data_IF_151708894388
#
_entry.id   IF_151708894388
#
_cell.length_a   1.000
_cell.length_b   1.000
_cell.length_c   1.000
_cell.angle_alpha   90.00
_cell.angle_beta   90.00
_cell.angle_gamma   90.00
#
_symmetry.space_group_name_H-M   'P 1'
#
loop_
_entity.id
_entity.type
_entity.pdbx_description
1 polymer ?
#
# COMPACT_ATOMS: atom_id res chain seq x y z
N UNK A 1 23.79 6.71 4.09
CA UNK A 1 22.93 6.31 4.99
C UNK A 1 21.68 6.24 4.46
N UNK A 2 20.90 4.84 3.79
CA UNK A 2 19.56 4.86 3.22
C UNK A 2 19.24 4.58 4.48
N UNK A 3 18.36 5.25 5.21
CA UNK A 3 16.71 5.06 5.95
C UNK A 3 15.81 4.43 5.51
N UNK A 4 16.05 3.10 5.81
CA UNK A 4 14.81 2.43 5.22
C UNK A 4 13.94 2.92 6.65
N UNK A 5 12.59 3.41 5.97
CA UNK A 5 11.31 3.79 6.93
C UNK A 5 11.09 2.71 7.65
N UNK A 6 11.11 2.63 8.89
CA UNK A 6 11.09 1.44 9.89
C UNK A 6 9.41 1.09 9.77
N UNK A 7 9.04 1.02 8.62
CA UNK A 7 7.51 0.30 8.44
C UNK A 7 7.27 -1.03 9.04
N UNK A 8 8.44 -1.41 9.86
CA UNK A 8 7.53 -2.70 10.64
C UNK A 8 7.11 -2.73 12.08
N UNK A 9 6.50 -1.67 12.42
CA UNK A 9 6.03 -1.27 13.91
C UNK A 9 4.42 -1.06 13.35
N UNK A 10 3.89 -0.89 12.46
CA UNK A 10 2.69 -0.42 12.52
C UNK A 10 1.89 -1.91 12.21
N UNK A 11 1.23 -2.99 12.86
CA UNK A 11 1.03 -4.28 12.44
C UNK A 11 -0.33 -4.05 11.87
N UNK A 12 -1.29 -3.05 11.75
CA UNK A 12 -2.32 -3.31 10.39
C UNK A 12 -1.66 -2.54 9.25
N UNK A 13 -0.82 -2.26 9.32
CA UNK A 13 0.05 -1.61 7.49
C UNK A 13 0.64 -2.80 7.49
N UNK A 14 1.40 -4.00 8.27
CA UNK A 14 1.65 -5.65 7.78
C UNK A 14 0.77 -6.45 7.39
N UNK A 15 -0.50 -5.82 7.57
CA UNK A 15 -1.89 -6.62 6.69
C UNK A 15 -2.19 -6.19 5.98
N UNK A 16 -2.28 -4.57 5.41
CA UNK A 16 -2.85 -4.26 4.28
C UNK A 16 -1.88 -4.33 3.09
N UNK A 17 -0.83 -4.12 3.72
CA UNK A 17 0.30 -4.03 2.24
C UNK A 17 0.25 -5.51 1.58
N UNK A 18 -0.08 -6.44 1.73
CA UNK A 18 -0.16 -8.23 0.93
C UNK A 18 -1.53 -7.88 0.61
N UNK A 19 -2.05 -7.08 1.12
CA UNK A 19 -4.17 -7.29 0.48
C UNK A 19 -4.31 -6.47 -0.30
N UNK A 20 -3.12 -5.59 -0.37
CA UNK A 20 -3.18 -4.29 -1.51
C UNK A 20 -2.84 -4.48 -2.78
N UNK A 21 -1.23 -5.58 -2.57
CA UNK A 21 -0.56 -5.74 -3.47
C UNK A 21 -1.03 -7.52 -4.13
N UNK A 22 -1.87 -8.03 -3.69
CA UNK A 22 -3.06 -9.21 -4.01
C UNK A 22 -4.14 -8.46 -5.13
N UNK A 23 -4.71 -7.57 -4.35
CA UNK A 23 -5.95 -6.64 -5.22
C UNK A 23 -5.49 -5.96 -6.21
N UNK A 24 -4.60 -4.93 -5.97
CA UNK A 24 -3.92 -3.75 -6.90
C UNK A 24 -2.54 -4.80 -8.26
N UNK A 25 -2.54 -6.12 -8.11
CA UNK A 25 -1.40 -6.84 -9.18
C UNK A 25 -1.47 -6.24 -10.20
N UNK A 26 -2.50 -5.38 -10.95
CA UNK A 26 -2.14 -4.79 -12.70
C UNK A 26 -1.59 -2.76 -12.01
N UNK A 27 -1.36 -2.71 -11.06
CA UNK A 27 -1.45 -1.56 -10.80
C UNK A 27 -2.89 -0.49 -10.53
N UNK A 28 -3.66 -1.69 -10.48
CA UNK A 28 -5.09 -0.62 -10.37
C UNK A 28 -4.74 -0.09 -8.76
N UNK A 29 -6.14 0.59 -8.53
CA UNK A 29 -6.28 1.11 -7.28
C UNK A 29 -7.19 0.20 -6.87
N UNK A 30 -6.91 0.25 -5.04
CA UNK A 30 -7.90 -0.74 -4.36
C UNK A 30 -8.57 0.32 -3.76
N UNK A 31 -9.83 -0.08 -3.59
CA UNK A 31 -10.66 0.96 -3.39
C UNK A 31 -10.42 0.57 -1.32
N UNK A 32 -10.88 1.61 -0.78
CA UNK A 32 -10.85 1.28 0.66
C UNK A 32 -11.98 0.62 1.62
N UNK A 33 -12.94 0.70 0.78
CA UNK A 33 -14.42 -0.58 0.94
C UNK A 33 -13.66 -1.99 0.63
N UNK A 34 -13.53 -2.20 -0.63
CA UNK A 34 -12.74 -3.30 -0.91
C UNK A 34 -11.68 -4.29 0.57
N UNK A 35 -10.93 -2.81 0.89
CA UNK A 35 -9.77 -3.13 1.96
C UNK A 35 -10.53 -3.61 3.07
N UNK A 36 -11.48 -2.77 3.82
CA UNK A 36 -12.44 -3.18 4.63
C UNK A 36 -13.02 -4.51 4.35
N UNK A 37 -13.79 -4.74 3.58
CA UNK A 37 -14.17 -6.02 3.18
C UNK A 37 -13.11 -7.44 3.57
N UNK A 38 -11.86 -7.22 2.68
CA UNK A 38 -11.17 -8.09 3.01
C UNK A 38 -10.32 -8.24 4.11
N UNK A 39 -10.28 -7.33 4.80
CA UNK A 39 -8.99 -6.97 6.10
C UNK A 39 -10.27 -7.26 7.54
N UNK A 40 -11.45 -6.79 7.17
CA UNK A 40 -12.13 -6.50 9.08
C UNK A 40 -11.75 -5.33 9.34
N UNK A 41 -11.13 -4.54 8.86
CA UNK A 41 -10.68 -3.52 9.52
C UNK A 41 -11.61 -2.49 9.31
N UNK A 42 -12.08 -1.51 10.51
CA UNK A 42 -12.90 -0.19 9.82
C UNK A 42 -12.29 0.32 9.35
N UNK A 43 -12.91 1.11 8.71
CA UNK A 43 -12.58 2.47 7.19
C UNK A 43 -11.80 3.11 7.99
N UNK A 44 -12.05 3.71 9.17
CA UNK A 44 -11.76 4.91 9.51
C UNK A 44 -10.15 4.15 10.32
N UNK A 45 -9.97 3.75 10.84
CA UNK A 45 -8.69 3.01 11.06
C UNK A 45 -7.82 2.89 10.09
N UNK A 46 -8.25 1.92 9.01
CA UNK A 46 -7.74 1.63 7.98
C UNK A 46 -7.23 2.93 6.62
N UNK A 47 -8.23 4.01 7.04
CA UNK A 47 -7.86 5.09 6.55
C UNK A 47 -6.27 5.83 6.95
N UNK A 48 -6.40 5.88 8.20
CA UNK A 48 -5.10 6.39 9.02
C UNK A 48 -3.88 5.62 8.75
N UNK A 49 -4.06 4.28 8.78
CA UNK A 49 -3.16 3.39 8.17
C UNK A 49 -2.73 3.76 6.79
N UNK A 50 -3.26 4.21 6.01
CA UNK A 50 -3.37 4.15 4.56
C UNK A 50 -3.03 5.27 4.22
N UNK A 51 -3.40 6.57 5.25
CA UNK A 51 -2.60 8.11 4.77
C UNK A 51 -1.25 8.00 5.42
N UNK A 52 -0.60 7.60 6.58
CA UNK A 52 0.33 7.27 6.75
C UNK A 52 1.71 6.37 5.74
N UNK A 53 1.18 4.87 5.13
CA UNK A 53 1.43 4.38 4.38
C UNK A 53 1.88 5.40 2.80
N UNK A 54 1.02 6.21 2.46
CA UNK A 54 1.24 7.48 1.48
C UNK A 54 2.04 8.32 1.98
N UNK A 55 2.48 8.92 3.47
CA UNK A 55 3.12 9.69 3.77
C UNK A 55 4.57 9.20 3.64
N UNK A 56 5.05 7.89 4.17
CA UNK A 56 5.73 7.23 3.89
C UNK A 56 6.87 6.88 2.63
N UNK A 57 5.47 7.15 1.61
CA UNK A 57 5.81 6.30 0.15
C UNK A 57 5.81 5.15 -0.04
N UNK A 58 4.73 4.19 1.23
CA UNK A 58 5.10 2.88 0.54
C UNK A 58 3.86 2.39 -0.21
N UNK A 59 2.59 3.47 -0.34
CA UNK A 59 1.74 3.47 -0.97
C UNK A 59 1.10 4.78 -1.65
N UNK A 60 0.69 4.64 -2.92
CA UNK A 60 0.23 6.48 -3.84
C UNK A 60 -1.61 6.07 -3.74
N UNK A 61 -2.23 7.59 -3.83
CA UNK A 61 -3.50 7.41 -3.70
C UNK A 61 -3.72 7.30 -5.32
N UNK A 62 -4.50 6.71 -6.25
CA UNK A 62 -4.66 6.61 -6.85
C UNK A 62 -5.99 7.04 -7.57
N UNK A 63 -6.63 8.40 -6.49
CA UNK A 63 -7.67 9.12 -6.83
C UNK A 63 -9.09 8.65 -5.92
N UNK A 64 -10.02 9.10 -6.56
CA UNK A 64 -11.55 8.25 -6.27
C UNK A 64 -12.26 7.68 -6.98
N UNK A 65 -12.20 6.27 -6.85
CA UNK A 65 -12.82 5.18 -7.99
C UNK A 65 -14.20 5.43 -8.43
N UNK A 66 -14.55 5.76 -9.63
CA UNK A 66 -16.00 6.90 -10.20
C UNK A 66 -16.66 5.09 -9.75
N UNK A 67 -16.55 4.17 -9.70
CA UNK A 67 -17.23 3.17 -10.01
C UNK A 67 -18.36 3.40 -8.17
N UNK A 68 -17.02 2.80 -7.55
CA UNK A 68 -17.26 2.62 -5.96
C UNK A 68 -17.42 4.48 -5.42
N UNK A 69 -17.60 5.05 -5.93
CA UNK A 69 -17.37 6.79 -5.12
C UNK A 69 -16.21 7.05 -4.09
N UNK A 70 -15.56 5.99 -4.01
CA UNK A 70 -14.30 5.64 -2.74
C UNK A 70 -12.94 6.15 -3.22
N UNK A 71 -12.43 6.17 -2.32
CA UNK A 71 -11.05 6.34 -1.96
C UNK A 71 -9.98 5.22 -2.37
N UNK A 72 -9.52 5.51 -3.76
CA UNK A 72 -8.51 4.19 -4.29
C UNK A 72 -6.91 4.50 -3.75
N UNK A 73 -6.88 3.03 -3.21
CA UNK A 73 -5.13 3.50 -3.04
C UNK A 73 -4.53 2.26 -4.09
N UNK A 74 -3.11 2.52 -4.66
CA UNK A 74 -2.39 1.45 -5.06
C UNK A 74 -0.53 1.69 -4.60
N UNK A 75 0.36 0.13 -5.06
CA UNK A 75 1.40 0.59 -4.85
C UNK A 75 2.37 1.32 -5.64
N UNK A 76 3.19 1.76 -5.20
CA UNK A 76 3.75 2.39 -6.39
C UNK A 76 4.67 1.41 -7.23
N UNK A 77 4.47 1.42 -8.64
CA UNK A 77 5.15 0.52 -9.80
C UNK A 77 6.39 0.59 -9.25
N UNK A 78 7.08 1.41 -8.30
CA UNK A 78 8.60 1.64 -8.43
C UNK A 78 9.06 0.89 -7.41
N UNK A 79 8.35 -0.54 -6.89
CA UNK A 79 9.24 -1.63 -6.20
C UNK A 79 10.20 -2.47 -7.02
N UNK A 80 10.83 -2.56 -7.90
CA UNK A 80 11.44 -3.39 -8.84
C UNK A 80 12.25 -2.74 -9.51
N UNK A 81 13.08 -2.04 -8.79
CA UNK A 81 14.52 -1.58 -9.12
C UNK A 81 15.29 -1.74 -7.69
N UNK A 82 15.68 -2.49 -7.25
CA UNK A 82 16.70 -2.57 -6.75
C UNK A 82 17.70 -3.58 -7.39
N UNK A 83 18.78 -2.21 -8.29
CA UNK A 83 19.70 -3.31 -8.81
C UNK A 83 20.52 -4.59 -8.11
N UNK A 84 20.23 -5.83 -8.02
CA UNK A 84 20.70 -6.88 -7.67
C UNK A 84 22.18 -6.68 -7.95
N UNK A 85 23.24 -6.08 -6.80
CA UNK A 85 24.38 -6.10 -7.17
C UNK A 85 24.76 -7.07 -7.24
N UNK A 86 25.59 -7.58 -8.68
CA UNK A 86 26.37 -8.81 -8.73
C UNK A 86 27.68 -8.87 -7.60
N UNK A 87 27.03 -10.47 -6.96
CA UNK A 87 28.55 -10.93 -6.11
C UNK A 87 29.49 -10.72 -6.71
N UNK A 88 30.75 -10.33 -6.85
CA UNK A 88 31.67 -10.31 -7.48
C UNK A 88 31.88 -11.49 -6.80
N UNK A 89 32.94 -12.64 -6.96
CA UNK A 89 33.48 -13.90 -6.45
C UNK A 89 34.85 -13.32 -5.77
#
# INVERSE_FOLDING_TARGET
MVTRPFFGDDPLAQRVLPVLRRLGHDGRGVTLTSLVAYTGIPGVRLRATLERLVQSGAVMPAGRDPLASDLAFRLPLHASVAPSLPVAA
#
